data_IF_680918167612
#
_entry.id   IF_680918167612
#
_cell.length_a   1.000
_cell.length_b   1.000
_cell.length_c   1.000
_cell.angle_alpha   90.00
_cell.angle_beta   90.00
_cell.angle_gamma   90.00
#
_symmetry.space_group_name_H-M   'P 1'
#
loop_
_entity.id
_entity.type
_entity.pdbx_description
1 polymer ?
#
# COMPACT_ATOMS: atom_id res chain seq x y z
N UNK A 1 17.17 -10.15 11.39
CA UNK A 1 16.12 -10.83 11.95
C UNK A 1 15.84 -12.65 11.36
N UNK A 2 15.94 -13.50 12.43
CA UNK A 2 16.10 -14.96 11.71
C UNK A 2 14.87 -15.33 11.01
N UNK A 3 14.53 -16.09 9.76
CA UNK A 3 13.99 -16.48 9.23
C UNK A 3 13.43 -17.42 9.78
N UNK A 4 12.15 -17.98 10.11
CA UNK A 4 11.53 -19.15 10.82
C UNK A 4 11.24 -20.43 9.47
N UNK A 5 11.61 -21.81 10.15
CA UNK A 5 10.97 -22.91 9.10
C UNK A 5 9.73 -22.76 8.41
N UNK A 6 8.17 -22.00 8.69
CA UNK A 6 7.29 -22.08 8.48
C UNK A 6 7.60 -21.02 7.37
N UNK A 7 8.67 -19.65 7.49
CA UNK A 7 8.59 -18.34 6.26
C UNK A 7 9.57 -18.71 5.35
N UNK A 8 10.52 -19.82 5.75
CA UNK A 8 11.41 -20.46 4.62
C UNK A 8 10.45 -21.48 3.61
N UNK A 9 9.94 -22.36 4.01
CA UNK A 9 8.70 -23.11 3.14
C UNK A 9 7.75 -22.11 2.54
N UNK A 10 7.21 -21.50 2.95
CA UNK A 10 6.26 -20.23 2.87
C UNK A 10 7.02 -19.91 1.50
N UNK A 11 8.09 -19.11 1.54
CA UNK A 11 9.51 -18.37 0.34
C UNK A 11 9.11 -19.23 -0.65
N UNK A 12 9.89 -20.51 -0.10
CA UNK A 12 10.10 -22.12 -1.11
C UNK A 12 9.23 -21.66 -2.46
N UNK A 13 7.94 -22.33 -1.77
CA UNK A 13 6.67 -22.21 -2.51
C UNK A 13 6.61 -21.40 -3.59
N UNK A 14 6.42 -19.86 -3.12
CA UNK A 14 5.84 -18.45 -3.64
C UNK A 14 7.13 -17.87 -4.35
N UNK A 15 8.08 -18.00 -4.39
CA UNK A 15 9.46 -17.25 -4.98
C UNK A 15 9.71 -17.58 -6.49
N UNK A 16 9.63 -19.08 -6.99
CA UNK A 16 9.49 -19.33 -8.33
C UNK A 16 8.46 -18.61 -9.45
N UNK A 17 7.16 -18.57 -8.48
CA UNK A 17 6.25 -17.92 -9.02
C UNK A 17 6.15 -16.25 -9.06
N UNK A 18 6.52 -15.96 -8.23
CA UNK A 18 6.97 -14.46 -8.38
C UNK A 18 7.71 -13.91 -8.83
N UNK A 19 9.09 -15.09 -9.24
CA UNK A 19 10.13 -14.24 -10.14
C UNK A 19 9.85 -14.64 -11.91
N UNK A 20 8.73 -15.41 -12.14
CA UNK A 20 8.76 -15.32 -13.28
C UNK A 20 7.66 -14.34 -13.78
N UNK A 21 6.97 -13.37 -12.53
CA UNK A 21 6.66 -11.99 -12.45
C UNK A 21 7.13 -10.85 -12.33
N UNK A 22 9.26 -10.74 -12.52
CA UNK A 22 10.07 -10.52 -11.87
C UNK A 22 10.15 -9.79 -11.14
N UNK A 23 9.33 -10.05 -9.57
CA UNK A 23 9.91 -9.87 -8.55
C UNK A 23 10.63 -10.18 -7.65
N UNK A 24 11.54 -9.86 -6.58
CA UNK A 24 12.31 -10.73 -5.97
C UNK A 24 12.36 -10.73 -4.93
N UNK A 25 12.48 -11.56 -4.03
CA UNK A 25 12.05 -11.81 -2.35
C UNK A 25 13.56 -10.93 -1.92
N UNK A 26 12.75 -9.85 -1.29
CA UNK A 26 13.60 -9.34 -0.02
C UNK A 26 13.43 -9.78 1.58
N UNK A 27 13.96 -11.03 2.18
CA UNK A 27 13.70 -11.49 3.23
C UNK A 27 13.80 -10.79 4.56
N UNK A 28 14.70 -9.93 4.60
CA UNK A 28 14.80 -9.17 5.89
C UNK A 28 13.65 -8.11 6.06
N UNK A 29 12.64 -8.18 4.27
CA UNK A 29 11.48 -7.03 4.57
C UNK A 29 10.30 -7.97 4.55
N UNK A 30 10.31 -9.43 4.75
CA UNK A 30 9.01 -10.29 4.73
C UNK A 30 8.46 -9.78 3.41
N UNK A 31 8.77 -9.59 2.06
CA UNK A 31 8.05 -9.17 0.70
C UNK A 31 9.01 -9.59 -0.13
N UNK A 32 7.94 -9.80 -1.31
CA UNK A 32 8.22 -9.79 -2.90
C UNK A 32 8.39 -8.11 -3.05
N UNK A 33 9.03 -7.66 -3.99
CA UNK A 33 9.19 -6.53 -4.82
C UNK A 33 9.73 -6.76 -6.29
N UNK A 34 8.86 -5.48 -6.45
CA UNK A 34 9.14 -5.74 -8.14
C UNK A 34 9.42 -4.01 -8.68
N UNK A 35 10.59 -3.76 -9.00
CA UNK A 35 10.81 -2.31 -9.38
C UNK A 35 10.17 -2.29 -10.34
N UNK A 36 9.38 -0.78 -10.50
CA UNK A 36 9.28 0.34 -11.94
C UNK A 36 9.72 1.32 -12.17
N UNK A 37 9.61 2.03 -13.30
CA UNK A 37 9.74 3.56 -13.76
C UNK A 37 9.81 4.22 -12.28
N UNK A 38 8.46 4.30 -12.12
CA UNK A 38 7.93 5.12 -10.88
C UNK A 38 8.04 4.97 -9.12
N UNK A 39 8.90 3.71 -8.77
CA UNK A 39 8.69 3.47 -7.61
C UNK A 39 8.83 1.89 -7.83
N UNK A 40 8.07 0.98 -7.08
CA UNK A 40 7.85 -0.41 -7.25
C UNK A 40 6.60 -0.88 -6.66
N UNK A 41 6.20 -2.20 -7.14
CA UNK A 41 5.25 -3.01 -6.54
C UNK A 41 5.36 -4.01 -5.32
N UNK A 42 4.82 -3.96 -4.51
CA UNK A 42 5.21 -5.03 -3.57
C UNK A 42 4.09 -6.00 -3.29
N UNK A 43 4.45 -7.43 -2.22
CA UNK A 43 3.58 -8.83 -1.81
C UNK A 43 4.00 -8.53 -0.70
N UNK A 44 3.77 -8.22 0.65
CA UNK A 44 4.33 -8.67 1.71
C UNK A 44 3.19 -9.34 2.65
N UNK A 45 4.43 -10.38 2.92
CA UNK A 45 3.72 -11.58 3.51
C UNK A 45 4.11 -11.57 5.47
N UNK A 46 2.84 -11.22 5.93
CA UNK A 46 2.71 -10.94 7.68
C UNK A 46 1.99 -12.28 7.77
N UNK A 47 3.03 -13.27 8.44
CA UNK A 47 2.77 -14.12 9.86
C UNK A 47 2.91 -13.82 11.14
N UNK A 48 1.76 -14.57 12.04
CA UNK A 48 1.65 -14.63 13.37
C UNK A 48 1.90 -15.81 13.90
N UNK A 49 2.89 -16.47 14.56
CA UNK A 49 2.54 -17.76 15.53
C UNK A 49 1.50 -17.77 16.43
N UNK A 50 1.11 -18.95 16.40
CA UNK A 50 0.24 -19.39 17.52
C UNK A 50 0.74 -20.90 17.87
N UNK A 51 0.70 -21.10 19.30
CA UNK A 51 0.99 -22.52 19.67
C UNK A 51 0.12 -23.25 18.31
N UNK A 52 -1.06 -23.36 17.91
CA UNK A 52 -1.74 -24.48 16.84
C UNK A 52 -1.94 -24.01 15.50
N UNK A 53 -1.94 -23.08 15.37
CA UNK A 53 -1.89 -22.31 14.15
C UNK A 53 -0.75 -21.47 14.00
N UNK A 54 -0.53 -21.21 12.30
CA UNK A 54 -0.27 -19.78 12.29
C UNK A 54 -1.44 -19.17 11.23
N UNK A 55 -1.14 -18.13 11.33
CA UNK A 55 -2.06 -17.02 10.53
C UNK A 55 -0.68 -16.30 9.83
N UNK A 56 -1.26 -16.10 8.26
CA UNK A 56 -0.95 -15.55 6.96
C UNK A 56 -1.60 -14.25 6.67
N UNK A 57 -1.49 -13.46 6.69
CA UNK A 57 -1.92 -12.08 5.89
C UNK A 57 -1.09 -11.77 4.71
N UNK A 58 -1.95 -11.25 3.48
CA UNK A 58 -1.10 -11.33 2.78
C UNK A 58 -1.80 -9.91 1.75
N UNK A 59 -0.67 -8.82 2.26
CA UNK A 59 -0.76 -7.51 2.02
C UNK A 59 0.06 -7.21 0.49
N UNK A 60 -0.38 -6.44 -0.51
CA UNK A 60 0.26 -5.91 -1.66
C UNK A 60 -0.45 -4.18 -1.89
N UNK A 61 0.84 -3.83 -2.83
CA UNK A 61 0.40 -2.39 -2.92
C UNK A 61 1.31 -2.15 -4.12
N UNK A 62 1.89 -0.64 -4.19
CA UNK A 62 2.49 -0.20 -5.27
C UNK A 62 2.72 1.32 -4.41
N UNK A 63 4.44 1.59 -4.82
CA UNK A 63 4.96 2.93 -4.51
C UNK A 63 4.86 3.82 -5.61
N UNK A 64 4.28 5.07 -5.70
CA UNK A 64 4.32 6.10 -6.33
C UNK A 64 5.55 6.78 -6.52
N UNK A 65 7.33 6.85 -6.69
CA UNK A 65 7.86 7.52 -6.03
C UNK A 65 8.28 9.21 -5.52
N UNK A 66 7.34 9.72 -6.83
CA UNK A 66 7.41 11.23 -6.71
C UNK A 66 6.28 11.48 -5.59
N UNK A 67 5.01 10.63 -5.25
CA UNK A 67 4.17 11.23 -4.38
C UNK A 67 4.52 10.52 -2.90
N UNK A 68 5.28 9.48 -2.63
CA UNK A 68 5.87 9.62 -1.24
C UNK A 68 6.71 10.32 -1.01
N UNK A 69 7.98 10.72 -2.08
CA UNK A 69 8.95 11.85 -1.88
C UNK A 69 8.34 12.90 -1.04
N UNK A 70 7.31 13.42 -1.44
CA UNK A 70 6.87 14.52 -1.23
C UNK A 70 6.29 14.16 0.16
N UNK A 71 5.06 13.33 -0.10
CA UNK A 71 4.10 12.86 1.33
C UNK A 71 5.20 12.70 2.56
N UNK A 72 6.27 12.12 2.55
CA UNK A 72 7.15 11.80 3.35
C UNK A 72 7.90 13.00 3.83
N UNK A 73 8.32 14.41 3.23
CA UNK A 73 8.21 15.64 3.92
C UNK A 73 7.43 15.89 5.15
N UNK A 74 6.23 15.98 4.96
CA UNK A 74 5.07 16.13 6.03
C UNK A 74 5.16 15.09 6.66
N UNK A 75 4.91 13.98 6.64
CA UNK A 75 4.29 12.61 7.58
C UNK A 75 5.38 12.68 8.42
N UNK A 76 5.04 12.32 9.38
CA UNK A 76 5.52 11.90 10.76
C UNK A 76 6.19 10.25 10.57
N UNK A 77 6.56 9.75 9.69
CA UNK A 77 6.88 8.13 9.30
C UNK A 77 8.61 8.81 9.95
N UNK A 78 8.79 7.40 10.74
CA UNK A 78 10.31 7.08 11.32
C UNK A 78 10.88 6.90 9.74
N UNK A 79 11.91 7.91 9.86
CA UNK A 79 13.04 7.89 8.87
C UNK A 79 13.38 6.75 7.91
N UNK A 80 13.80 5.42 8.59
CA UNK A 80 14.07 4.26 8.10
C UNK A 80 13.19 3.48 7.25
N UNK A 81 11.62 3.55 7.92
CA UNK A 81 10.50 3.05 6.80
C UNK A 81 9.92 3.92 5.37
N UNK A 82 10.61 5.39 5.35
CA UNK A 82 10.06 6.12 4.82
C UNK A 82 10.63 5.52 2.89
N UNK A 83 11.83 4.90 2.70
CA UNK A 83 11.70 4.09 1.33
C UNK A 83 11.10 3.02 1.36
N UNK A 84 10.30 2.65 2.07
CA UNK A 84 9.19 1.22 1.72
C UNK A 84 8.07 1.33 1.92
N UNK A 85 7.74 2.51 2.21
CA UNK A 85 6.49 3.15 2.67
C UNK A 85 5.53 3.53 0.63
N UNK A 86 4.58 2.55 0.79
CA UNK A 86 3.37 2.42 0.06
C UNK A 86 2.54 3.75 -0.19
N UNK A 87 2.00 3.86 -1.46
CA UNK A 87 1.16 4.92 -1.74
C UNK A 87 -0.27 4.38 -1.67
N UNK A 88 -0.16 2.81 -2.40
CA UNK A 88 -1.42 1.76 -1.75
C UNK A 88 -1.01 1.00 -1.35
N UNK A 89 -1.74 0.69 -0.53
CA UNK A 89 -1.60 -0.81 0.42
C UNK A 89 -2.94 -1.49 0.75
N UNK A 90 -3.17 -2.93 0.63
CA UNK A 90 -4.47 -3.57 0.60
C UNK A 90 -4.24 -5.30 1.51
N UNK A 91 -5.01 -5.90 1.74
CA UNK A 91 -4.76 -7.37 1.55
C UNK A 91 -5.77 -7.69 0.60
N UNK A 92 -5.60 -8.54 0.37
CA UNK A 92 -5.97 -9.65 -0.72
C UNK A 92 -7.31 -9.41 -0.32
N UNK A 93 -7.98 -10.35 1.11
CA UNK A 93 -9.04 -10.80 1.31
C UNK A 93 -9.71 -9.13 1.26
N UNK A 94 -9.40 -7.89 1.27
CA UNK A 94 -10.02 -6.43 0.98
C UNK A 94 -10.41 -6.65 0.07
N UNK A 95 -9.45 -6.94 -1.19
CA UNK A 95 -9.69 -6.55 -3.20
C UNK A 95 -10.74 -7.30 -3.27
N UNK A 96 -10.77 -8.78 -2.71
CA UNK A 96 -12.23 -10.01 -2.80
C UNK A 96 -13.03 -9.82 -2.34
N UNK A 97 -13.21 -8.59 -1.42
CA UNK A 97 -14.49 -8.72 -0.69
C UNK A 97 -15.19 -9.52 0.30
N UNK A 98 -13.94 -10.52 1.03
CA UNK A 98 -14.06 -11.39 1.89
C UNK A 98 -13.70 -11.01 3.19
N UNK A 99 -14.69 -11.42 3.88
CA UNK A 99 -14.72 -11.00 5.45
C UNK A 99 -13.27 -11.49 6.18
N UNK A 100 -12.81 -12.44 5.91
CA UNK A 100 -11.82 -12.96 6.36
C UNK A 100 -10.80 -12.75 5.78
N UNK A 101 -9.78 -11.92 6.97
CA UNK A 101 -8.79 -11.05 6.51
C UNK A 101 -7.38 -12.00 6.55
N UNK A 102 -7.37 -12.72 6.88
CA UNK A 102 -6.41 -13.99 7.46
C UNK A 102 -6.37 -15.46 7.12
N UNK A 103 -5.35 -16.28 6.35
CA UNK A 103 -5.27 -17.66 6.41
C UNK A 103 -4.90 -18.49 7.94
N UNK A 104 -5.83 -19.38 8.03
CA UNK A 104 -5.09 -19.79 9.43
C UNK A 104 -4.83 -21.56 8.56
N UNK A 105 -3.11 -21.88 9.44
CA UNK A 105 -2.26 -22.69 8.15
C UNK A 105 -1.88 -23.68 9.76
N UNK A 106 -2.27 -24.76 9.88
CA UNK A 106 -2.15 -25.53 10.67
C UNK A 106 -1.47 -26.78 10.29
N UNK A 107 -1.01 -26.62 8.96
CA UNK A 107 0.02 -28.15 8.51
C UNK A 107 0.34 -27.63 7.15
N UNK A 108 1.60 -28.87 6.77
CA UNK A 108 2.08 -28.05 5.33
C UNK A 108 1.19 -28.10 4.22
N UNK A 109 -0.05 -29.49 4.26
CA UNK A 109 -0.91 -29.30 3.03
C UNK A 109 -1.81 -27.98 3.62
N UNK A 110 -2.25 -27.42 4.51
CA UNK A 110 -2.71 -25.88 4.65
C UNK A 110 -1.95 -24.55 3.89
N UNK A 111 -0.07 -25.29 4.14
CA UNK A 111 0.23 -24.19 3.57
C UNK A 111 0.18 -24.17 2.03
N UNK A 112 0.41 -25.56 1.39
CA UNK A 112 0.72 -25.51 -0.09
C UNK A 112 -0.72 -25.12 -0.54
N UNK A 113 -1.78 -25.57 -0.16
CA UNK A 113 -3.54 -24.78 -0.24
C UNK A 113 -3.36 -23.42 -0.35
N UNK A 114 -2.66 -22.60 0.38
CA UNK A 114 -2.64 -21.24 0.92
C UNK A 114 -2.05 -20.74 -0.43
N UNK A 115 -0.66 -21.23 -0.49
CA UNK A 115 0.20 -20.57 -1.71
C UNK A 115 -0.49 -20.67 -2.79
N UNK A 116 -1.19 -22.03 -3.32
CA UNK A 116 -1.69 -21.93 -4.85
C UNK A 116 -3.30 -20.84 -4.23
N UNK A 117 -3.71 -20.78 -3.66
CA UNK A 117 -4.83 -19.68 -3.67
C UNK A 117 -4.15 -17.99 -2.91
N UNK A 118 -2.73 -18.08 -3.08
CA UNK A 118 -2.50 -16.51 -3.17
C UNK A 118 -1.83 -16.60 -5.28
N UNK A 119 -1.39 -17.48 -5.74
CA UNK A 119 -1.30 -17.29 -6.90
C UNK A 119 -2.06 -17.55 -8.11
N UNK A 120 -3.43 -18.38 -7.76
CA UNK A 120 -4.79 -18.14 -8.25
C UNK A 120 -5.03 -16.63 -8.40
N UNK A 121 -5.14 -16.02 -7.00
CA UNK A 121 -5.43 -14.91 -6.97
C UNK A 121 -4.81 -13.65 -7.63
N UNK A 122 -3.13 -13.92 -7.50
CA UNK A 122 -2.01 -13.01 -8.46
C UNK A 122 -2.66 -12.52 -9.84
N UNK A 123 -2.39 -14.47 -10.30
CA UNK A 123 -2.78 -14.85 -11.89
C UNK A 123 -4.14 -14.31 -12.21
N UNK A 124 -5.16 -13.85 -11.84
CA UNK A 124 -6.27 -13.75 -12.00
C UNK A 124 -7.12 -12.19 -12.05
N UNK A 125 -6.46 -11.60 -10.74
CA UNK A 125 -6.50 -9.86 -10.72
C UNK A 125 -5.29 -9.37 -10.08
N UNK A 126 -4.35 -9.78 -9.17
CA UNK A 126 -3.41 -8.84 -8.50
C UNK A 126 -2.63 -8.45 -9.02
N UNK A 127 -2.22 -8.95 -10.36
CA UNK A 127 -0.94 -8.55 -11.06
C UNK A 127 -1.54 -7.26 -11.90
N UNK A 128 -3.02 -7.50 -12.47
CA UNK A 128 -3.65 -6.43 -13.49
C UNK A 128 -4.17 -5.53 -12.45
N UNK A 129 -4.66 -5.69 -11.17
CA UNK A 129 -4.81 -4.39 -10.85
C UNK A 129 -3.43 -3.99 -9.86
N UNK A 130 -2.09 -4.62 -9.76
CA UNK A 130 -0.94 -3.03 -9.43
C UNK A 130 -0.34 -3.12 -10.75
N UNK A 131 -0.76 -3.51 -12.13
CA UNK A 131 -0.24 -2.72 -13.21
C UNK A 131 -0.63 -1.40 -13.51
N UNK A 132 -2.28 -1.33 -13.07
CA UNK A 132 -3.14 -0.39 -13.53
C UNK A 132 -3.31 0.69 -12.13
N UNK A 133 -2.81 0.60 -10.67
CA UNK A 133 -3.11 1.02 -10.03
C UNK A 133 -1.85 1.80 -9.56
N UNK A 134 -0.53 2.03 -10.78
CA UNK A 134 0.57 2.99 -10.34
C UNK A 134 0.63 3.84 -11.14
N UNK A 135 0.24 4.44 -12.02
CA UNK A 135 -0.06 5.49 -12.51
C UNK A 135 -0.89 6.61 -11.68
N UNK A 136 -0.34 8.08 -11.79
CA UNK A 136 -1.07 9.25 -11.51
C UNK A 136 -2.39 9.39 -11.29
N UNK A 137 -2.81 8.77 -12.89
CA UNK A 137 -4.20 9.43 -13.18
C UNK A 137 -5.33 8.15 -12.02
N UNK A 138 -4.68 7.32 -12.27
CA UNK A 138 -5.43 5.88 -11.38
C UNK A 138 -5.11 5.95 -9.75
N UNK A 139 -4.23 6.83 -9.38
CA UNK A 139 -3.48 6.81 -7.80
C UNK A 139 -4.65 8.53 -7.43
N UNK A 140 -4.73 9.66 -8.35
CA UNK A 140 -6.14 10.44 -8.00
C UNK A 140 -7.31 10.00 -7.90
N UNK A 141 -7.92 9.04 -9.09
CA UNK A 141 -8.48 8.73 -9.23
C UNK A 141 -9.21 7.72 -7.51
N UNK A 142 -8.38 6.72 -7.17
CA UNK A 142 -8.53 5.49 -6.17
C UNK A 142 -8.32 6.22 -5.05
N UNK A 143 -7.81 7.37 -4.96
CA UNK A 143 -7.51 7.90 -3.38
C UNK A 143 -8.81 9.19 -3.17
N UNK A 144 -9.25 9.42 -4.72
CA UNK A 144 -10.18 11.16 -4.39
C UNK A 144 -11.59 10.89 -4.96
N UNK A 145 -12.16 9.30 -5.47
CA UNK A 145 -13.14 9.03 -5.78
C UNK A 145 -14.15 9.66 -4.81
N UNK A 146 -14.26 8.68 -3.95
CA UNK A 146 -15.31 9.02 -2.59
C UNK A 146 -14.53 9.49 -1.12
N UNK A 147 -14.68 10.59 -0.88
CA UNK A 147 -13.84 11.70 -0.20
C UNK A 147 -14.36 11.44 1.36
N UNK A 148 -15.89 10.91 1.28
CA UNK A 148 -16.73 10.73 2.48
C UNK A 148 -16.11 9.37 3.21
N UNK A 149 -16.11 8.43 2.11
CA UNK A 149 -15.88 7.37 2.60
C UNK A 149 -14.79 7.07 2.88
N UNK A 150 -14.43 5.87 3.82
CA UNK A 150 -12.79 5.25 4.44
C UNK A 150 -12.11 4.98 3.27
N UNK A 151 -10.97 5.50 1.97
CA UNK A 151 -10.50 4.68 0.72
C UNK A 151 -9.63 3.55 1.57
N UNK A 152 -10.56 2.28 0.77
CA UNK A 152 -9.76 0.99 1.06
C UNK A 152 -8.59 0.40 0.14
N UNK A 153 -7.70 1.11 -0.51
CA UNK A 153 -6.72 0.70 -0.86
C UNK A 153 -5.34 1.88 -0.15
N UNK A 154 -5.60 2.09 1.31
CA UNK A 154 -4.76 2.96 2.23
C UNK A 154 -5.47 2.75 3.89
N UNK A 155 -4.73 2.30 4.49
CA UNK A 155 -4.90 1.86 6.09
C UNK A 155 -5.03 2.98 6.59
N UNK A 156 -4.42 4.17 6.73
CA UNK A 156 -4.34 5.43 7.38
C UNK A 156 -5.01 6.22 6.25
N UNK A 157 -5.86 6.72 7.10
CA UNK A 157 -6.87 7.74 6.49
C UNK A 157 -6.37 9.04 6.78
N UNK A 158 -5.51 9.39 7.49
CA UNK A 158 -5.06 11.04 7.49
C UNK A 158 -3.82 10.37 6.57
N UNK A 159 -3.10 9.62 6.65
CA UNK A 159 -2.55 9.42 5.21
C UNK A 159 -2.87 9.75 3.79
N UNK A 160 -4.30 9.05 3.36
CA UNK A 160 -4.87 9.68 2.19
C UNK A 160 -4.79 10.81 1.81
N UNK A 161 -5.27 11.54 3.15
CA UNK A 161 -5.56 13.13 2.86
C UNK A 161 -4.28 13.85 1.87
N UNK A 162 -3.21 13.23 2.57
CA UNK A 162 -1.75 13.96 1.95
C UNK A 162 -1.16 13.09 0.20
N UNK A 163 -1.49 11.82 0.27
CA UNK A 163 -1.52 11.20 -0.51
C UNK A 163 -2.71 11.76 -2.25
N UNK A 164 -3.23 11.79 -1.42
CA UNK A 164 -5.08 11.97 -2.58
C UNK A 164 -4.30 13.68 -3.09
N UNK A 165 -4.39 13.91 -2.63
CA UNK A 165 -4.38 15.73 -2.54
C UNK A 165 -2.60 16.06 -3.59
N UNK A 166 -1.17 15.31 -3.09
CA UNK A 166 -0.10 15.08 -4.21
C UNK A 166 -0.58 14.38 -5.18
N UNK A 167 -1.27 13.05 -5.38
CA UNK A 167 -1.84 12.70 -6.72
C UNK A 167 -2.41 13.42 -7.71
N UNK A 168 -3.50 13.95 -6.96
CA UNK A 168 -4.56 14.78 -7.97
C UNK A 168 -3.47 16.51 -8.46
N UNK A 169 -2.74 16.89 -7.45
CA UNK A 169 -1.41 18.05 -7.96
C UNK A 169 -0.53 17.57 -8.82
N UNK A 170 -0.10 16.42 -8.62
CA UNK A 170 0.38 15.88 -9.91
C UNK A 170 -0.07 15.45 -11.12
N UNK A 171 -1.24 15.34 -11.64
CA UNK A 171 -1.90 14.84 -12.30
C UNK A 171 -3.20 15.48 -12.76
N UNK A 172 -2.37 16.99 -12.48
CA UNK A 172 -3.23 18.42 -12.79
C UNK A 172 -4.87 18.56 -12.90
N UNK A 173 -5.43 17.69 -11.64
CA UNK A 173 -7.13 17.21 -11.51
C UNK A 173 -7.45 18.81 -11.25
N UNK A 174 -8.33 19.33 -12.23
CA UNK A 174 -8.88 20.65 -12.21
C UNK A 174 -9.81 20.57 -10.34
N UNK A 175 -10.22 19.65 -10.20
CA UNK A 175 -10.76 20.29 -8.59
C UNK A 175 -10.05 19.96 -7.68
N UNK A 176 -8.22 20.15 -8.04
CA UNK A 176 -7.41 20.74 -6.76
C UNK A 176 -8.06 21.20 -5.77
N UNK A 177 -8.36 22.49 -5.62
CA UNK A 177 -9.03 23.60 -5.00
C UNK A 177 -10.06 23.10 -3.98
N UNK A 178 -11.07 22.44 -4.31
CA UNK A 178 -12.17 21.85 -3.65
C UNK A 178 -11.63 20.14 -2.60
N UNK A 179 -10.74 19.49 -3.72
CA UNK A 179 -9.90 18.63 -2.87
C UNK A 179 -9.01 18.96 -1.28
N UNK A 180 -8.43 20.02 -1.85
CA UNK A 180 -7.84 20.96 -0.57
C UNK A 180 -8.72 21.67 0.68
N UNK A 181 -10.10 22.09 0.54
CA UNK A 181 -11.05 22.47 1.38
C UNK A 181 -11.56 20.82 2.01
N UNK A 182 -11.75 19.96 1.04
CA UNK A 182 -12.42 18.69 1.38
C UNK A 182 -11.70 17.89 2.50
N UNK A 183 -10.44 18.15 2.41
CA UNK A 183 -9.58 17.10 3.45
C UNK A 183 -8.97 18.04 4.23
N UNK A 184 -8.81 19.25 4.13
CA UNK A 184 -9.04 20.03 5.48
C UNK A 184 -9.85 19.93 6.41
N UNK A 185 -11.23 19.69 5.89
CA UNK A 185 -12.56 19.31 6.72
C UNK A 185 -12.35 17.98 7.47
N UNK A 186 -11.79 17.12 6.86
CA UNK A 186 -11.46 15.50 6.87
C UNK A 186 -10.55 15.64 8.27
N UNK A 187 -9.33 15.86 7.57
CA UNK A 187 -8.34 15.91 8.84
C UNK A 187 -8.26 16.42 9.97
N UNK A 188 -9.16 17.56 9.71
CA UNK A 188 -9.53 18.22 11.43
C UNK A 188 -10.15 17.06 11.99
N UNK A 189 -11.88 16.20 11.52
CA UNK A 189 -12.55 15.98 11.97
C UNK A 189 -11.94 14.45 12.54
N UNK A 190 -10.77 14.09 11.54
CA UNK A 190 -9.83 12.47 11.25
C UNK A 190 -9.12 12.45 13.25
N UNK A 191 -8.57 13.50 13.03
CA UNK A 191 -7.26 14.19 14.48
C UNK A 191 -7.54 14.17 15.61
N UNK A 192 -8.15 15.70 15.35
CA UNK A 192 -8.22 16.41 16.17
C UNK A 192 -7.09 17.32 16.69
N UNK A 193 -5.73 17.01 16.35
CA UNK A 193 -4.66 17.47 16.53
C UNK A 193 -3.90 18.64 15.60
N UNK A 194 -3.64 20.04 16.30
CA UNK A 194 -3.33 20.93 15.66
C UNK A 194 -1.26 20.75 14.64
N UNK A 195 -1.16 20.04 15.33
CA UNK A 195 0.30 19.32 14.90
C UNK A 195 -0.33 19.08 12.83
N UNK A 196 -0.77 17.56 13.19
CA UNK A 196 -1.28 17.35 12.04
C UNK A 196 -1.55 18.69 11.17
N UNK A 197 -2.98 19.45 11.73
CA UNK A 197 -2.95 20.74 10.74
C UNK A 197 -2.20 21.33 10.24
N UNK A 198 -1.24 21.38 11.06
CA UNK A 198 -0.10 22.78 10.58
C UNK A 198 0.86 21.95 9.65
N UNK A 199 0.79 20.59 9.35
CA UNK A 199 1.85 19.66 8.62
C UNK A 199 1.09 19.91 7.19
N UNK A 200 -0.42 19.58 7.32
CA UNK A 200 -0.70 19.10 6.49
C UNK A 200 -0.86 21.01 5.35
N UNK A 201 -1.65 22.06 6.15
CA UNK A 201 -1.02 23.37 5.37
C UNK A 201 -0.24 24.18 4.89
N UNK A 202 1.34 23.12 5.37
CA UNK A 202 2.51 23.40 4.84
C UNK A 202 2.94 22.50 3.35
N UNK A 203 1.84 21.40 3.88
CA UNK A 203 1.72 20.60 1.76
C UNK A 203 0.91 21.16 0.94
N UNK A 204 0.03 22.25 1.68
CA UNK A 204 -0.59 22.65 0.95
C UNK A 204 0.05 23.91 0.10
N UNK A 205 0.51 24.57 0.72
CA UNK A 205 1.01 25.62 0.25
C UNK A 205 2.74 25.23 -0.77
N UNK A 206 3.30 24.26 -0.38
CA UNK A 206 4.11 23.61 -1.23
C UNK A 206 3.45 23.11 -2.23
N UNK A 207 2.64 22.29 -2.32
CA UNK A 207 1.81 21.59 -3.73
C UNK A 207 1.38 23.21 -4.79
N UNK A 208 0.89 24.07 -4.15
CA UNK A 208 0.57 25.53 -4.79
C UNK A 208 1.66 26.24 -5.85
N UNK A 209 3.26 25.98 -5.23
CA UNK A 209 4.40 26.28 -5.82
C UNK A 209 5.13 25.33 -6.64
N UNK A 210 4.82 23.59 -6.39
CA UNK A 210 5.30 23.02 -7.29
C UNK A 210 5.01 22.69 -8.28
N UNK A 211 6.36 23.05 -9.48
CA UNK A 211 6.04 22.34 -10.78
C UNK A 211 7.10 21.26 -10.66
N UNK A 212 6.93 20.23 -11.40
CA UNK A 212 7.03 18.95 -11.83
C UNK A 212 8.03 19.77 -13.30
N UNK A 213 9.36 19.57 -13.29
CA UNK A 213 10.51 19.99 -13.91
C UNK A 213 10.20 18.64 -15.06
#
# INVERSE_FOLDING_TARGET
MTITSFETNLYQHLAPFFSDHAYTLLTDKKQFRRVTSNGFQNIILTSVFYPDDTTLEVNFGCRHEQVEQIAQQFLNSQPDLRPDANTLILSMSRLIGFQKARYKIHSEADLSLVCAQIEDFFSKQGFDFLATSASLPMLDQLLNEYLDEPCRYVYNQTHRCYKGLIAARLNHNPNFDDLVDHYRHLLIHQTQNPYEQMHFERLITYLQHYSAN
#
